data_IF_299665981741
#
_entry.id   IF_299665981741
#
_cell.length_a   1.000
_cell.length_b   1.000
_cell.length_c   1.000
_cell.angle_alpha   90.00
_cell.angle_beta   90.00
_cell.angle_gamma   90.00
#
_symmetry.space_group_name_H-M   'P 1'
#
loop_
_entity.id
_entity.type
_entity.pdbx_description
1 polymer ?
#
# COMPACT_ATOMS: atom_id res chain seq x y z
N UNK A 1 6.79 9.04 -2.03
CA UNK A 1 7.70 8.33 -2.38
C UNK A 1 7.22 6.93 -2.24
N UNK A 2 8.11 5.81 -2.79
CA UNK A 2 8.18 4.54 -2.63
C UNK A 2 9.25 4.04 -3.06
N UNK A 3 9.28 2.80 -2.63
CA UNK A 3 10.57 2.04 -2.82
C UNK A 3 10.40 0.21 -3.44
N UNK A 4 11.21 0.09 -4.54
CA UNK A 4 10.55 -0.88 -5.45
C UNK A 4 11.57 -1.90 -5.51
N UNK A 5 11.69 -3.10 -5.49
CA UNK A 5 12.78 -3.61 -5.94
C UNK A 5 12.99 -3.87 -7.14
N UNK A 6 14.63 -4.31 -7.42
CA UNK A 6 15.12 -4.38 -8.77
C UNK A 6 14.33 -5.04 -9.27
N UNK A 7 14.15 -5.31 -10.75
CA UNK A 7 13.63 -6.12 -11.78
C UNK A 7 12.10 -6.35 -11.31
N UNK A 8 11.25 -5.46 -11.09
CA UNK A 8 10.32 -5.54 -10.49
C UNK A 8 9.84 -4.82 -11.59
N UNK A 9 8.33 -5.26 -12.58
CA UNK A 9 7.39 -4.64 -13.66
C UNK A 9 6.08 -4.19 -13.08
N UNK A 10 6.09 -3.56 -13.39
CA UNK A 10 4.43 -2.79 -12.97
C UNK A 10 3.09 -2.37 -14.51
N UNK A 11 2.21 -2.81 -13.94
CA UNK A 11 1.25 -2.16 -15.04
C UNK A 11 0.40 -1.35 -14.53
N UNK A 12 0.09 -1.29 -13.26
CA UNK A 12 -0.95 -0.58 -12.38
C UNK A 12 0.06 0.42 -11.69
N UNK A 13 -0.91 1.58 -10.53
CA UNK A 13 -0.05 2.44 -9.92
C UNK A 13 0.58 1.44 -8.62
N UNK A 14 1.44 2.23 -8.22
CA UNK A 14 2.00 1.75 -6.83
C UNK A 14 1.68 2.70 -5.87
N UNK A 15 1.08 2.55 -5.00
CA UNK A 15 1.06 2.72 -3.56
C UNK A 15 2.02 3.65 -2.72
N UNK A 16 1.55 5.05 -2.62
CA UNK A 16 2.47 5.85 -2.09
C UNK A 16 3.14 5.54 -0.59
N UNK A 17 4.22 6.04 -0.26
CA UNK A 17 5.29 5.33 0.90
C UNK A 17 5.14 3.65 1.11
N UNK A 18 5.35 2.99 0.12
CA UNK A 18 5.14 1.59 0.18
C UNK A 18 6.27 1.05 -0.06
N UNK A 19 7.11 0.17 -0.04
CA UNK A 19 7.94 -0.90 -0.31
C UNK A 19 7.00 -2.25 -1.38
N UNK A 20 7.24 -1.98 -2.48
CA UNK A 20 6.77 -2.67 -3.20
C UNK A 20 8.24 -3.74 -3.46
N UNK A 21 7.51 -5.47 -3.95
CA UNK A 21 8.53 -6.25 -4.13
C UNK A 21 7.93 -7.44 -5.14
N UNK A 22 8.91 -7.72 -5.95
CA UNK A 22 8.00 -8.28 -6.89
C UNK A 22 7.68 -8.27 -8.63
N UNK A 23 7.16 -9.28 -9.30
CA UNK A 23 6.89 -8.61 -10.33
C UNK A 23 5.13 -9.32 -10.53
N UNK A 24 3.83 -8.59 -10.34
CA UNK A 24 4.27 -6.86 -10.47
C UNK A 24 4.55 -6.86 -9.01
N UNK A 25 4.89 -5.53 -8.77
CA UNK A 25 5.54 -5.30 -7.10
C UNK A 25 4.46 -4.96 -5.98
N UNK A 26 3.80 -6.09 -5.53
CA UNK A 26 3.25 -5.82 -4.37
C UNK A 26 3.65 -4.85 -3.23
N UNK A 27 2.67 -4.21 -2.65
CA UNK A 27 3.09 -2.96 -1.00
C UNK A 27 2.93 -4.40 -0.28
N UNK A 28 4.51 -4.50 0.23
CA UNK A 28 4.65 -5.33 1.67
C UNK A 28 4.73 -4.47 3.19
N UNK A 29 4.76 -3.37 2.65
CA UNK A 29 5.07 -2.62 4.12
C UNK A 29 5.12 -1.05 3.76
N UNK A 30 4.93 -0.31 4.76
CA UNK A 30 5.18 1.31 4.62
C UNK A 30 7.10 1.59 4.83
N UNK A 31 7.50 2.36 3.77
CA UNK A 31 9.06 2.55 3.53
C UNK A 31 9.23 3.84 4.94
N UNK A 32 9.06 3.32 6.36
CA UNK A 32 9.84 3.84 7.46
C UNK A 32 10.89 4.27 7.19
N UNK A 33 12.23 4.09 6.44
CA UNK A 33 13.42 4.16 6.32
C UNK A 33 13.16 5.60 5.54
N UNK A 34 12.63 5.94 4.71
CA UNK A 34 12.62 7.15 3.87
C UNK A 34 11.52 7.77 4.82
N UNK A 35 10.84 7.71 5.32
CA UNK A 35 10.32 8.60 6.39
C UNK A 35 11.23 9.21 7.81
N UNK A 36 12.04 8.64 8.15
CA UNK A 36 12.89 8.61 8.94
C UNK A 36 14.05 9.94 8.59
N UNK A 37 14.34 9.45 7.35
CA UNK A 37 14.77 10.54 6.78
C UNK A 37 14.43 11.53 6.43
N UNK A 38 13.36 11.80 6.21
CA UNK A 38 12.38 13.52 6.19
C UNK A 38 12.18 13.77 7.43
N UNK A 39 12.06 13.36 8.44
CA UNK A 39 12.22 14.07 9.83
C UNK A 39 10.67 13.44 10.03
N UNK A 40 9.99 12.57 9.75
CA UNK A 40 8.85 12.51 9.92
C UNK A 40 8.08 11.82 11.33
N UNK A 41 7.67 12.34 12.06
CA UNK A 41 7.58 11.85 13.27
C UNK A 41 6.69 10.26 14.25
N UNK A 42 7.37 9.65 15.03
CA UNK A 42 7.05 7.85 15.45
C UNK A 42 5.60 8.06 15.08
N UNK A 43 4.59 9.04 16.30
CA UNK A 43 3.11 8.87 16.07
C UNK A 43 2.41 9.12 14.56
N UNK A 44 3.17 9.44 13.75
CA UNK A 44 2.53 9.86 12.11
C UNK A 44 2.63 8.78 11.61
N UNK A 45 3.69 7.88 11.78
CA UNK A 45 4.74 6.95 11.15
C UNK A 45 3.97 5.69 11.39
N UNK A 46 3.16 5.64 12.58
CA UNK A 46 2.53 4.76 13.31
C UNK A 46 1.39 4.66 12.73
N UNK A 47 0.44 5.80 12.56
CA UNK A 47 -0.94 5.99 12.19
C UNK A 47 -1.02 5.75 10.71
N UNK A 48 -0.27 6.05 9.63
CA UNK A 48 0.13 5.93 8.49
C UNK A 48 0.00 4.58 8.51
N UNK A 49 0.88 3.64 8.95
CA UNK A 49 1.17 2.09 8.92
C UNK A 49 0.09 1.75 9.08
N UNK A 50 -0.27 1.66 10.54
CA UNK A 50 -1.76 1.22 10.48
C UNK A 50 -2.64 1.56 9.64
N UNK A 51 -2.75 2.82 8.70
CA UNK A 51 -3.72 2.74 7.77
C UNK A 51 -3.46 2.13 6.69
N UNK A 52 -2.01 1.90 6.16
CA UNK A 52 -1.55 0.83 4.94
C UNK A 52 -1.56 -0.54 5.19
N UNK A 53 -1.51 -1.12 6.69
CA UNK A 53 -1.93 -2.15 6.92
C UNK A 53 -3.41 -2.62 6.48
N UNK A 54 -4.46 -2.08 6.92
CA UNK A 54 -5.79 -2.30 6.78
C UNK A 54 -6.03 -1.59 5.19
N UNK A 55 -5.56 -1.14 4.61
CA UNK A 55 -5.61 -1.11 2.82
C UNK A 55 -5.22 -2.09 2.40
N UNK A 56 -4.54 -2.79 3.00
CA UNK A 56 -3.45 -4.36 1.93
C UNK A 56 -4.23 -5.36 2.60
N UNK A 57 -5.31 -5.03 3.61
CA UNK A 57 -5.91 -6.23 4.11
C UNK A 57 -7.01 -7.12 3.48
N UNK A 58 -6.96 -8.23 3.49
CA UNK A 58 -7.74 -9.31 2.57
C UNK A 58 -9.17 -9.32 3.08
N UNK A 59 -9.81 -8.66 4.65
CA UNK A 59 -11.22 -8.46 4.53
C UNK A 59 -11.83 -7.30 4.16
N UNK A 60 -11.03 -6.32 3.92
CA UNK A 60 -11.65 -5.22 3.40
C UNK A 60 -11.14 -4.87 2.06
N UNK A 61 -12.72 -4.52 1.15
CA UNK A 61 -12.38 -4.21 0.05
C UNK A 61 -11.92 -2.59 0.18
N UNK A 62 -11.17 -1.87 -1.11
CA UNK A 62 -11.03 -0.62 -0.88
C UNK A 62 -11.56 0.55 0.03
N UNK A 63 -12.57 0.82 -0.53
CA UNK A 63 -13.51 1.61 0.30
C UNK A 63 -13.81 1.64 1.35
N UNK A 64 -14.26 0.34 1.53
CA UNK A 64 -14.43 -0.57 3.20
C UNK A 64 -13.35 0.38 3.93
N UNK A 65 -11.66 0.00 3.67
CA UNK A 65 -10.56 0.39 4.02
C UNK A 65 -10.36 1.72 4.45
N UNK A 66 -10.77 2.44 3.21
CA UNK A 66 -10.72 3.69 3.64
C UNK A 66 -11.69 4.20 4.10
N UNK A 67 -13.27 3.45 4.44
CA UNK A 67 -13.71 4.46 5.46
C UNK A 67 -13.59 3.98 6.97
N UNK A 68 -12.97 2.81 6.77
CA UNK A 68 -12.83 2.32 8.06
C UNK A 68 -11.28 3.23 9.05
N UNK A 69 -10.17 3.61 8.02
CA UNK A 69 -9.36 4.59 8.52
C UNK A 69 -9.52 5.72 8.86
N UNK A 70 -10.57 6.51 8.29
CA UNK A 70 -11.19 7.76 8.14
C UNK A 70 -11.99 7.42 9.27
N UNK A 71 -12.64 6.18 10.16
CA UNK A 71 -13.20 6.39 11.40
C UNK A 71 -12.22 5.90 12.67
N UNK A 72 -11.42 4.81 12.48
CA UNK A 72 -10.43 4.90 13.68
C UNK A 72 -9.08 5.07 14.03
N UNK A 73 -8.69 5.72 12.80
CA UNK A 73 -7.29 6.43 12.47
C UNK A 73 -7.02 7.74 11.94
N UNK A 74 -6.28 8.60 13.86
CA UNK A 74 -6.11 10.02 13.12
C UNK A 74 -5.61 10.05 12.17
N UNK A 75 -6.20 10.99 11.32
CA UNK A 75 -6.09 11.34 9.94
C UNK A 75 -4.96 12.77 9.81
N UNK A 76 -4.16 12.33 9.01
CA UNK A 76 -2.72 12.99 9.16
C UNK A 76 -2.40 13.15 7.23
N UNK A 77 -1.56 13.93 6.64
CA UNK A 77 -1.01 14.40 5.48
C UNK A 77 -0.69 13.32 4.70
N UNK A 78 -0.35 12.17 5.53
CA UNK A 78 0.47 11.09 4.28
C UNK A 78 -0.60 9.96 4.29
N UNK A 79 -1.70 10.20 4.94
CA UNK A 79 -2.77 9.53 4.84
C UNK A 79 -3.86 9.58 3.73
N UNK A 80 -4.11 11.10 4.02
CA UNK A 80 -4.98 12.06 2.91
C UNK A 80 -4.66 11.24 1.47
N UNK A 81 -2.83 12.31 1.62
CA UNK A 81 -2.18 11.37 -0.08
C UNK A 81 -2.45 10.36 -0.34
N UNK A 82 -2.32 9.50 0.55
CA UNK A 82 -2.50 7.76 0.23
C UNK A 82 -4.11 8.12 -0.17
N UNK A 83 -4.99 8.18 0.61
CA UNK A 83 -6.40 7.98 -0.07
C UNK A 83 -6.79 9.08 -1.63
N UNK A 84 -5.96 9.72 -1.94
CA UNK A 84 -6.21 11.10 -3.29
C UNK A 84 -5.66 10.12 -3.90
N UNK A 85 -4.39 9.54 -3.84
CA UNK A 85 -3.50 8.64 -4.64
C UNK A 85 -4.20 7.44 -5.21
N UNK A 86 -4.93 6.66 -4.54
CA UNK A 86 -6.02 5.66 -4.43
C UNK A 86 -7.31 6.05 -5.61
N UNK A 87 -8.13 7.36 -5.11
CA UNK A 87 -8.95 7.47 -5.69
C UNK A 87 -8.76 8.55 -6.64
N UNK A 88 -7.97 9.03 -7.20
CA UNK A 88 -7.36 9.70 -8.61
C UNK A 88 -6.77 8.48 -9.37
N UNK A 89 -6.27 7.64 -8.99
CA UNK A 89 -5.81 6.50 -9.76
C UNK A 89 -6.47 6.13 -11.36
N UNK A 90 -6.28 5.99 -12.30
CA UNK A 90 -7.07 5.80 -13.64
C UNK A 90 -6.51 4.41 -13.90
N UNK A 91 -5.27 3.84 -13.63
CA UNK A 91 -4.94 2.33 -13.85
C UNK A 91 -5.26 1.63 -13.02
N UNK A 92 -5.89 2.20 -11.45
CA UNK A 92 -5.73 1.42 -10.65
C UNK A 92 -4.49 0.92 -9.89
N UNK A 93 -4.86 1.14 -8.08
CA UNK A 93 -3.71 1.14 -7.56
C UNK A 93 -3.28 -0.89 -7.52
N UNK A 94 -2.09 -1.11 -7.45
CA UNK A 94 -1.56 -2.50 -7.00
C UNK A 94 -1.36 -2.23 -5.37
N UNK A 95 -2.54 -2.75 -4.90
CA UNK A 95 -2.71 -3.20 -3.37
C UNK A 95 -2.36 -4.85 -3.13
N UNK A 96 -2.72 -5.53 -3.75
CA UNK A 96 -3.26 -7.31 -3.71
C UNK A 96 -2.55 -7.87 -4.87
N UNK A 97 -1.77 -8.98 -4.65
CA UNK A 97 -1.73 -9.96 -5.70
C UNK A 97 -2.85 -11.01 -5.52
N UNK A 98 -3.63 -11.28 -6.81
CA UNK A 98 -4.53 -12.35 -6.89
C UNK A 98 -3.62 -13.86 -7.21
N UNK A 99 -3.96 -14.87 -6.47
CA UNK A 99 -3.25 -15.90 -6.46
C UNK A 99 -3.57 -16.42 -7.66
N UNK A 100 -4.07 -16.12 -9.12
CA UNK A 100 -4.40 -16.97 -9.86
C UNK A 100 -3.52 -16.42 -11.38
N UNK A 101 -2.91 -17.84 -11.26
CA UNK A 101 -1.65 -17.95 -13.02
C UNK A 101 -1.00 -18.80 -12.96
N UNK A 102 -0.45 -19.32 -11.61
CA UNK A 102 0.29 -20.43 -11.32
C UNK A 102 0.33 -21.27 -10.11
N UNK A 103 -0.17 -21.04 -9.01
CA UNK A 103 -0.46 -22.39 -8.60
C UNK A 103 -1.49 -23.71 -8.69
N UNK A 104 -1.99 -23.31 -9.64
CA UNK A 104 -3.06 -24.47 -10.25
C UNK A 104 -2.01 -25.55 -11.02
N UNK A 105 -0.61 -25.22 -11.06
CA UNK A 105 0.21 -26.69 -11.83
C UNK A 105 1.24 -27.01 -10.60
N UNK A 106 1.06 -26.88 -9.18
CA UNK A 106 2.03 -27.89 -7.96
C UNK A 106 1.03 -28.71 -7.26
N UNK A 107 0.05 -28.40 -7.59
CA UNK A 107 -0.79 -29.87 -7.14
C UNK A 107 -1.48 -30.94 -7.72
N UNK A 108 -0.40 -31.78 -8.27
CA UNK A 108 -0.11 -33.11 -8.90
C UNK A 108 0.73 -34.27 -8.66
#
# INVERSE_FOLDING_TARGET
MAIISGFSASRQDILPYSKGEGRPPVPRGLNVIAMKRRGVPLDVRTHTNEAFKLLISDEYNTTQAIEKIKAEIPMNEYIEKMIEFIQSSKRGVLLKTHKSGHESLQDE
#
